data_IF_031679875079
#
_entry.id   IF_031679875079
#
_cell.length_a   1.000
_cell.length_b   1.000
_cell.length_c   1.000
_cell.angle_alpha   90.00
_cell.angle_beta   90.00
_cell.angle_gamma   90.00
#
_symmetry.space_group_name_H-M   'P 1'
#
loop_
_entity.id
_entity.type
_entity.pdbx_description
1 polymer ?
#
# COMPACT_ATOMS: atom_id res chain seq x y z
N UNK A 1 -2.92 12.97 -17.96
CA UNK A 1 -2.29 12.73 -16.80
C UNK A 1 -2.84 14.15 -16.09
N UNK A 2 -3.70 13.98 -15.09
CA UNK A 2 -3.78 14.96 -14.20
C UNK A 2 -3.27 15.23 -12.78
N UNK A 3 -2.35 16.28 -12.74
CA UNK A 3 -1.67 16.47 -11.54
C UNK A 3 -2.03 16.14 -10.08
N UNK A 4 -1.78 15.63 -9.00
CA UNK A 4 -2.48 15.39 -7.89
C UNK A 4 -1.88 16.19 -7.10
N UNK A 5 -2.95 17.23 -6.28
CA UNK A 5 -2.29 18.22 -5.32
C UNK A 5 -1.97 17.75 -3.87
N UNK A 6 -1.52 16.43 -3.73
CA UNK A 6 -1.11 15.87 -2.86
C UNK A 6 0.64 15.78 -2.70
N UNK A 7 1.20 16.18 -1.80
CA UNK A 7 2.53 16.20 -1.71
C UNK A 7 3.15 14.54 -1.87
N UNK A 8 4.31 14.35 -2.51
CA UNK A 8 5.04 13.11 -2.69
C UNK A 8 5.11 12.36 -1.70
N UNK A 9 5.28 13.20 -0.53
CA UNK A 9 5.72 12.08 0.74
C UNK A 9 4.18 11.66 1.20
N UNK A 10 3.23 12.30 0.77
CA UNK A 10 1.80 12.31 1.33
C UNK A 10 1.40 10.70 0.65
N UNK A 11 1.65 10.92 -0.67
CA UNK A 11 1.19 9.47 -1.80
C UNK A 11 2.18 8.48 -1.46
N UNK A 12 3.16 8.35 -0.83
CA UNK A 12 4.00 7.63 -0.49
C UNK A 12 3.46 6.97 0.88
N UNK A 13 3.50 7.79 1.69
CA UNK A 13 2.72 7.39 3.17
C UNK A 13 1.26 6.32 2.95
N UNK A 14 0.62 7.24 1.78
CA UNK A 14 -0.42 6.08 1.44
C UNK A 14 -0.59 4.43 0.97
N UNK A 15 0.56 4.58 0.01
CA UNK A 15 1.13 3.39 -0.93
C UNK A 15 1.51 2.61 0.46
N UNK A 16 2.47 3.12 1.28
CA UNK A 16 3.26 1.87 2.29
C UNK A 16 1.64 1.42 3.25
N UNK A 17 0.63 2.58 3.29
CA UNK A 17 -0.70 2.19 4.33
C UNK A 17 -0.93 0.92 3.41
N UNK A 18 -1.21 1.20 2.08
CA UNK A 18 -1.77 0.34 0.67
C UNK A 18 -1.01 -1.15 1.34
N UNK A 19 0.14 -1.11 1.63
CA UNK A 19 1.44 -2.30 1.60
C UNK A 19 1.05 -3.54 2.76
N UNK A 20 0.59 -2.24 3.69
CA UNK A 20 0.29 -2.99 5.26
C UNK A 20 -0.97 -3.60 5.17
N UNK A 21 -2.25 -3.41 4.39
CA UNK A 21 -3.42 -3.27 4.22
C UNK A 21 -3.01 -5.20 3.39
N UNK A 22 -2.24 -4.76 2.11
CA UNK A 22 -2.07 -6.05 1.04
C UNK A 22 -1.28 -7.04 2.09
N UNK A 23 -0.32 -6.86 3.37
CA UNK A 23 0.12 -8.15 4.05
C UNK A 23 -0.65 -8.38 5.03
N UNK A 24 -1.39 -7.97 5.66
CA UNK A 24 -2.29 -8.23 6.55
C UNK A 24 -3.09 -9.52 5.57
N UNK A 25 -3.53 -8.87 4.79
CA UNK A 25 -4.79 -9.21 4.43
C UNK A 25 -4.46 -10.38 2.94
N UNK A 26 -2.96 -10.66 3.11
CA UNK A 26 -2.57 -11.55 1.45
C UNK A 26 -3.17 -13.29 1.38
N UNK A 27 -3.47 -13.95 2.16
CA UNK A 27 -4.52 -15.11 2.45
C UNK A 27 -5.60 -15.14 1.77
N UNK A 28 -5.95 -14.08 2.35
CA UNK A 28 -7.30 -13.79 1.19
C UNK A 28 -7.58 -13.46 0.12
N UNK A 29 -6.82 -12.09 0.17
CA UNK A 29 -6.52 -11.58 -1.41
C UNK A 29 -5.40 -12.93 -2.79
N UNK A 30 -4.81 -14.01 -2.14
CA UNK A 30 -4.40 -14.54 -3.21
C UNK A 30 -5.38 -15.66 -3.22
N UNK A 31 -6.46 -16.18 -2.06
CA UNK A 31 -7.59 -16.88 -2.70
C UNK A 31 -8.89 -16.31 -3.46
N UNK A 32 -9.15 -15.19 -3.56
CA UNK A 32 -9.77 -14.31 -4.39
C UNK A 32 -9.13 -14.27 -5.87
N UNK A 33 -7.79 -14.22 -6.47
CA UNK A 33 -7.17 -13.68 -7.37
C UNK A 33 -6.83 -15.33 -7.80
N UNK A 34 -6.93 -16.33 -6.90
CA UNK A 34 -6.77 -17.66 -7.38
C UNK A 34 -8.60 -17.75 -8.41
N UNK A 35 -8.93 -17.72 -7.33
CA UNK A 35 -10.55 -17.87 -7.81
C UNK A 35 -10.94 -17.23 -9.32
N UNK A 36 -10.75 -15.69 -9.04
CA UNK A 36 -11.17 -14.92 -9.98
C UNK A 36 -10.04 -15.30 -11.75
N UNK A 37 -8.79 -15.81 -11.36
CA UNK A 37 -7.99 -15.47 -12.57
C UNK A 37 -7.13 -17.80 -13.07
N UNK A 38 -8.14 -17.87 -12.01
CA UNK A 38 -7.71 -19.36 -12.64
C UNK A 38 -6.17 -19.98 -11.83
N UNK A 39 -5.40 -19.31 -11.36
CA UNK A 39 -4.11 -19.14 -11.15
C UNK A 39 -3.81 -20.22 -9.83
N UNK A 40 -2.50 -21.07 -9.24
CA UNK A 40 -2.51 -21.72 -8.21
C UNK A 40 -2.54 -20.37 -7.22
N UNK A 41 -2.76 -21.30 -5.93
CA UNK A 41 -3.08 -20.17 -4.78
C UNK A 41 -1.49 -20.08 -4.25
N UNK A 42 -0.22 -20.78 -4.90
CA UNK A 42 0.93 -19.87 -4.32
C UNK A 42 1.30 -19.09 -5.07
N UNK A 43 0.72 -19.39 -6.37
CA UNK A 43 1.56 -18.17 -7.34
C UNK A 43 0.92 -17.17 -7.45
N UNK A 44 -0.32 -17.18 -7.13
CA UNK A 44 -0.80 -15.79 -6.28
C UNK A 44 -0.50 -15.23 -5.24
N UNK A 45 -0.12 -16.00 -4.10
CA UNK A 45 0.46 -15.57 -3.24
C UNK A 45 2.01 -15.20 -2.96
N UNK A 46 2.73 -15.87 -3.19
CA UNK A 46 4.41 -15.59 -3.95
C UNK A 46 4.94 -15.28 -4.60
N UNK A 47 3.63 -15.09 -5.65
CA UNK A 47 4.34 -14.02 -6.77
C UNK A 47 3.65 -12.80 -7.83
N UNK A 48 2.33 -12.84 -7.18
CA UNK A 48 1.57 -11.60 -7.65
C UNK A 48 1.73 -10.49 -6.45
N UNK A 49 0.89 -10.92 -5.05
CA UNK A 49 1.11 -10.33 -4.00
C UNK A 49 2.33 -10.28 -3.38
N UNK A 50 3.15 -10.84 -3.29
CA UNK A 50 4.67 -10.23 -2.97
C UNK A 50 5.55 -9.17 -4.03
N UNK A 51 5.30 -9.25 -5.39
CA UNK A 51 5.61 -8.03 -6.09
C UNK A 51 4.39 -7.07 -5.76
N UNK A 52 3.38 -6.93 -5.70
CA UNK A 52 2.35 -5.76 -5.46
C UNK A 52 2.71 -5.12 -3.97
N UNK A 53 3.24 -5.68 -2.97
CA UNK A 53 3.50 -5.53 -1.75
C UNK A 53 4.94 -4.97 -1.72
N UNK A 54 5.65 -5.31 -2.73
CA UNK A 54 7.32 -4.55 -2.83
C UNK A 54 7.10 -3.24 -3.59
N UNK A 55 6.35 -3.22 -4.98
CA UNK A 55 6.19 -2.31 -5.84
C UNK A 55 5.62 -0.82 -4.49
N UNK A 56 4.52 -1.52 -3.65
CA UNK A 56 3.87 -0.36 -2.71
C UNK A 56 4.78 0.02 -1.84
N UNK A 57 5.68 -1.03 -1.31
CA UNK A 57 6.57 -0.05 -0.39
C UNK A 57 7.96 0.33 -1.16
N UNK A 58 8.43 0.18 -2.01
CA UNK A 58 9.57 0.71 -3.10
C UNK A 58 9.30 2.54 -3.22
N UNK A 59 8.01 2.78 -2.99
CA UNK A 59 7.65 4.21 -2.86
C UNK A 59 8.59 5.06 -1.93
N UNK A 60 8.26 4.62 -0.64
CA UNK A 60 8.90 5.21 0.29
C UNK A 60 10.94 5.36 0.26
N UNK A 61 11.25 3.79 -0.17
CA UNK A 61 12.56 3.83 -0.44
C UNK A 61 13.19 5.33 -1.67
N UNK A 62 12.33 5.16 -2.95
CA UNK A 62 13.13 6.11 -3.97
C UNK A 62 12.72 7.55 -3.10
N UNK A 63 11.53 8.38 -2.16
CA UNK A 63 11.50 9.29 -1.24
C UNK A 63 12.60 9.58 -0.78
N UNK A 64 13.37 8.21 0.04
CA UNK A 64 14.31 8.49 0.74
C UNK A 64 15.83 8.83 0.22
N UNK A 65 15.99 7.98 -0.81
CA UNK A 65 16.73 8.24 -1.34
C UNK A 65 17.05 9.63 -2.40
N UNK A 66 16.18 10.11 -2.57
CA UNK A 66 15.87 11.84 -3.07
C UNK A 66 15.81 13.06 -2.55
N UNK A 67 16.46 12.49 -0.80
CA UNK A 67 16.72 13.20 0.02
C UNK A 67 15.39 14.56 0.48
N UNK A 68 13.88 13.66 -0.01
CA UNK A 68 12.66 14.50 0.60
C UNK A 68 12.25 14.03 2.02
N UNK A 69 13.26 13.92 2.62
CA UNK A 69 12.60 14.38 4.40
C UNK A 69 12.42 13.26 5.37
N UNK A 70 12.92 13.31 6.76
CA UNK A 70 12.74 12.45 7.70
C UNK A 70 11.35 12.57 8.11
N UNK A 71 10.61 11.79 7.94
CA UNK A 71 9.51 11.02 8.13
C UNK A 71 9.44 10.80 9.66
N UNK A 72 8.49 11.37 11.04
CA UNK A 72 8.42 10.38 12.07
C UNK A 72 6.93 9.61 12.20
N UNK A 73 7.33 8.18 11.83
CA UNK A 73 6.07 7.27 11.42
C UNK A 73 4.48 7.75 12.58
N UNK A 74 5.41 8.37 13.81
CA UNK A 74 4.41 8.45 15.02
C UNK A 74 2.94 9.39 14.48
N UNK A 75 2.82 9.65 13.79
CA UNK A 75 2.11 11.21 12.43
C UNK A 75 0.82 10.37 12.04
N UNK A 76 1.43 9.22 11.15
CA UNK A 76 0.58 8.45 9.97
C UNK A 76 -0.74 7.90 10.78
N UNK A 77 -1.04 7.55 12.19
CA UNK A 77 -1.89 7.36 12.61
C UNK A 77 -3.39 7.65 12.21
N UNK A 78 -4.38 6.50 11.60
CA UNK A 78 -5.31 7.27 10.89
C UNK A 78 -6.36 8.00 11.87
N UNK A 79 -6.21 9.42 11.28
CA UNK A 79 -7.56 9.81 11.43
C UNK A 79 -8.81 9.42 11.76
N UNK A 80 -8.91 9.47 12.44
CA UNK A 80 -10.56 8.74 13.27
C UNK A 80 -11.88 9.09 12.53
N UNK A 81 -12.18 8.75 11.13
CA UNK A 81 -13.28 9.01 11.00
C UNK A 81 -14.60 8.55 11.91
N UNK A 82 -14.23 9.62 12.78
CA UNK A 82 -15.49 9.55 13.80
C UNK A 82 -16.78 10.97 13.00
N UNK A 83 -17.72 9.95 12.46
CA UNK A 83 -19.29 11.05 12.04
C UNK A 83 -19.26 12.13 12.59
N UNK A 84 -19.83 12.76 11.74
CA UNK A 84 -21.30 13.69 11.41
C UNK A 84 -21.91 13.36 9.73
N UNK A 85 -22.81 12.77 10.08
CA UNK A 85 -23.77 12.94 9.49
C UNK A 85 -25.16 13.75 10.04
N UNK A 86 -25.88 14.55 9.88
CA UNK A 86 -27.08 15.24 10.42
C UNK A 86 -28.19 14.25 11.41
#
# INVERSE_FOLDING_TARGET
MVPSDLATVDRCAFLYKIAELVDRDRKLLASIDALDNGKTYPAALEGDLDESYSVFRACLHASRTSGILHLNLKNLRPRKYLRRLP
#
